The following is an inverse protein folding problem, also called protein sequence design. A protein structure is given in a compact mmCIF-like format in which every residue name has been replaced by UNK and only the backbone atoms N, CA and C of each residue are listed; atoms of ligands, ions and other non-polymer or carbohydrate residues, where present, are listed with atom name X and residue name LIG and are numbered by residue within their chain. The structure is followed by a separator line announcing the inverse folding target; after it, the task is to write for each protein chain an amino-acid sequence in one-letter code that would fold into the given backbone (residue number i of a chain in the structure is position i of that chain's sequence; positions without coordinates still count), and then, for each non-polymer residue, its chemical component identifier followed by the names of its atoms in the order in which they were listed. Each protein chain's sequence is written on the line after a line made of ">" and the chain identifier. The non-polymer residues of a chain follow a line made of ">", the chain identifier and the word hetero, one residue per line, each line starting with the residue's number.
data_IF_190654511771
#
_entry.id   IF_190654511771
#
_cell.length_a   1.000
_cell.length_b   1.000
_cell.length_c   1.000
_cell.angle_alpha   90.00
_cell.angle_beta   90.00
_cell.angle_gamma   90.00
#
_symmetry.space_group_name_H-M   'P 1'
#
loop_
_entity.id
_entity.type
_entity.pdbx_description
1 polymer ?
#
# COMPACT_ATOMS: atom_id res chain seq x y z
N UNK A 1 10.21 7.24 -8.11
CA UNK A 1 8.94 7.72 -8.22
C UNK A 1 8.29 6.82 -6.85
N UNK A 2 7.59 7.55 -6.16
CA UNK A 2 7.47 6.79 -5.12
C UNK A 2 5.75 6.43 -5.91
N UNK A 3 5.52 5.40 -5.50
CA UNK A 3 3.94 4.15 -5.73
C UNK A 3 3.93 3.79 -4.65
N UNK A 4 2.24 3.12 -4.34
CA UNK A 4 1.88 2.17 -4.13
C UNK A 4 1.33 1.79 -4.94
N UNK A 5 1.56 -0.33 -4.72
CA UNK A 5 0.67 -0.92 -6.30
C UNK A 5 0.47 -1.99 -5.38
N UNK A 6 -0.90 -2.79 -5.83
CA UNK A 6 -1.43 -4.10 -6.19
C UNK A 6 -1.82 -4.57 -7.04
N UNK A 7 -0.76 -5.86 -6.92
CA UNK A 7 -1.05 -7.20 -8.27
C UNK A 7 -2.45 -7.73 -8.00
N UNK A 8 -2.94 -7.58 -9.09
CA UNK A 8 -4.15 -8.10 -9.38
C UNK A 8 -4.75 -9.65 -9.75
N UNK A 9 -3.71 -9.84 -9.36
CA UNK A 9 -3.74 -12.13 -9.67
C UNK A 9 -2.19 -12.08 -8.85
N UNK A 10 -2.18 -13.56 -8.11
CA UNK A 10 -0.91 -14.53 -8.32
C UNK A 10 0.40 -14.61 -9.41
N UNK A 11 -0.09 -14.67 -10.38
CA UNK A 11 0.67 -14.38 -11.25
C UNK A 11 1.36 -13.04 -11.88
N UNK A 12 0.15 -11.74 -11.56
CA UNK A 12 0.93 -10.45 -11.07
C UNK A 12 1.49 -10.20 -10.95
N UNK A 13 1.51 -10.81 -9.19
CA UNK A 13 2.35 -10.68 -8.39
C UNK A 13 4.09 -11.35 -8.36
N UNK A 14 3.76 -12.77 -8.70
CA UNK A 14 5.26 -13.12 -9.57
C UNK A 14 5.77 -12.45 -10.28
N UNK A 15 5.03 -11.88 -11.52
CA UNK A 15 6.03 -10.67 -12.47
C UNK A 15 6.33 -9.95 -12.34
N UNK A 16 5.70 -9.37 -10.59
CA UNK A 16 6.33 -7.94 -10.06
C UNK A 16 7.42 -8.15 -9.74
N UNK A 17 8.02 -9.91 -9.38
CA UNK A 17 9.50 -9.96 -9.06
C UNK A 17 10.78 -9.85 -9.82
N UNK A 18 9.91 -10.33 -10.57
CA UNK A 18 10.82 -9.92 -11.59
C UNK A 18 10.96 -8.56 -13.09
N UNK A 19 9.98 -7.75 -12.41
CA UNK A 19 9.61 -6.51 -13.57
C UNK A 19 9.30 -6.96 -15.10
N UNK A 20 8.38 -8.36 -14.70
CA UNK A 20 7.96 -8.55 -16.35
C UNK A 20 6.64 -8.14 -16.41
N UNK A 21 6.25 -7.23 -15.38
CA UNK A 21 4.61 -6.87 -15.55
C UNK A 21 3.75 -6.47 -16.59
N UNK A 22 3.00 -7.06 -17.78
CA UNK A 22 2.19 -6.32 -18.20
C UNK A 22 0.95 -5.56 -18.22
N UNK A 23 0.68 -5.01 -19.02
CA UNK A 23 -0.44 -4.09 -18.58
C UNK A 23 -1.97 -4.63 -18.42
N UNK A 24 -2.53 -4.17 -16.98
CA UNK A 24 -3.29 -4.51 -16.32
C UNK A 24 -3.15 -5.67 -15.06
N UNK A 25 -1.91 -5.66 -14.82
CA UNK A 25 -1.24 -6.58 -13.84
C UNK A 25 -1.35 -5.47 -12.40
N UNK A 26 -1.34 -4.60 -12.66
CA UNK A 26 -1.18 -3.56 -11.14
C UNK A 26 -2.24 -3.00 -11.33
N UNK A 27 -2.52 -2.53 -9.88
CA UNK A 27 -3.21 -1.13 -9.45
C UNK A 27 -2.48 -0.64 -8.97
N UNK A 28 -1.68 0.98 -9.46
CA UNK A 28 -0.95 1.68 -9.12
C UNK A 28 -1.46 3.25 -8.36
N UNK A 29 -0.80 3.54 -7.39
CA UNK A 29 -0.92 4.98 -6.94
C UNK A 29 0.00 5.62 -6.63
N UNK A 30 0.30 6.41 -8.06
CA UNK A 30 1.57 7.16 -8.03
C UNK A 30 1.52 8.51 -7.13
N UNK A 31 2.85 8.69 -6.35
CA UNK A 31 2.03 9.65 -4.90
C UNK A 31 3.57 10.75 -5.59
N UNK A 32 2.73 12.06 -5.76
CA UNK A 32 3.80 13.09 -6.32
C UNK A 32 4.20 13.61 -5.13
N UNK A 33 5.14 14.39 -4.35
CA UNK A 33 5.90 15.28 -2.91
C UNK A 33 4.84 15.54 -2.30
N UNK A 34 3.99 16.50 -2.79
CA UNK A 34 2.59 16.99 -2.58
C UNK A 34 1.91 16.00 -1.78
N UNK A 35 1.70 14.79 -2.01
CA UNK A 35 0.75 13.61 -1.70
C UNK A 35 1.55 12.77 -0.69
N UNK A 36 2.80 12.00 -1.20
CA UNK A 36 3.47 11.94 0.23
C UNK A 36 4.13 12.43 0.87
N UNK A 37 4.35 13.72 1.31
CA UNK A 37 4.45 14.50 2.53
C UNK A 37 3.12 14.59 3.05
N UNK A 38 1.91 14.81 2.50
CA UNK A 38 0.64 14.76 3.69
C UNK A 38 0.36 13.27 4.03
N UNK A 39 0.57 11.67 2.69
CA UNK A 39 0.20 10.70 3.93
C UNK A 39 1.48 10.59 4.91
N UNK A 40 2.52 10.94 4.82
CA UNK A 40 3.81 11.06 5.99
C UNK A 40 3.55 11.87 7.11
N UNK A 41 2.87 13.15 6.96
CA UNK A 41 2.38 13.99 8.08
C UNK A 41 1.06 13.85 8.34
N UNK A 42 0.27 12.64 8.10
CA UNK A 42 -0.32 11.62 9.11
C UNK A 42 -0.43 10.48 9.79
N UNK A 43 0.91 10.00 9.38
CA UNK A 43 1.54 8.94 10.77
C UNK A 43 0.93 7.47 9.94
N UNK A 44 0.37 7.71 8.72
CA UNK A 44 0.08 6.04 8.57
C UNK A 44 1.51 5.13 8.19
N UNK A 45 2.31 5.40 7.98
CA UNK A 45 3.26 4.87 7.94
C UNK A 45 4.12 4.31 9.16
N UNK A 46 4.13 5.20 9.75
CA UNK A 46 4.62 4.75 11.30
C UNK A 46 3.84 3.66 12.19
N UNK A 47 2.69 3.87 11.93
CA UNK A 47 1.23 2.72 12.46
C UNK A 47 1.66 1.59 11.82
N UNK A 48 1.61 1.41 10.60
CA UNK A 48 1.93 -0.24 9.66
C UNK A 48 3.41 -0.04 10.39
N UNK A 49 4.66 0.70 10.40
CA UNK A 49 5.77 0.15 10.99
C UNK A 49 5.87 -0.96 12.12
N UNK A 50 4.74 0.28 13.17
CA UNK A 50 4.73 -0.46 14.32
C UNK A 50 4.19 -1.54 14.68
N UNK A 51 3.09 -2.22 13.89
CA UNK A 51 2.22 -2.67 14.22
C UNK A 51 2.43 -4.39 13.16
N UNK A 52 3.23 -3.94 12.36
CA UNK A 52 3.52 -5.37 11.68
C UNK A 52 5.12 -5.71 11.14
N UNK A 53 5.98 -5.42 12.22
CA UNK A 53 7.47 -4.97 12.32
C UNK A 53 7.96 -4.96 11.14
N UNK A 54 7.62 -4.42 10.11
CA UNK A 54 7.93 -3.99 8.80
C UNK A 54 8.70 -2.60 8.75
N UNK A 55 9.48 -2.12 7.63
CA UNK A 55 10.36 -0.78 7.82
C UNK A 55 10.19 0.38 6.44
N UNK A 56 8.49 0.70 6.33
CA UNK A 56 8.39 1.57 5.44
C UNK A 56 9.28 2.99 5.97
N UNK A 57 10.20 3.36 5.36
CA UNK A 57 10.22 4.85 4.89
C UNK A 57 10.90 5.75 4.02
N UNK A 58 11.67 6.69 3.64
CA UNK A 58 11.55 7.79 2.58
C UNK A 58 12.62 7.05 1.22
N UNK A 59 13.09 6.06 1.73
CA UNK A 59 14.38 5.57 0.91
C UNK A 59 14.11 3.75 0.26
N UNK A 60 13.36 3.20 0.75
CA UNK A 60 13.44 1.52 0.60
C UNK A 60 12.31 1.23 0.12
N UNK A 61 12.24 0.39 -0.52
CA UNK A 61 10.75 -0.50 -1.00
C UNK A 61 10.40 -1.55 0.08
N UNK A 62 9.30 -2.06 0.51
CA UNK A 62 8.70 -2.61 1.27
C UNK A 62 7.03 -3.20 0.97
N UNK A 63 6.70 -4.26 1.52
CA UNK A 63 5.58 -5.15 1.13
C UNK A 63 4.88 -5.91 2.13
N UNK A 64 3.77 -5.79 2.53
CA UNK A 64 2.63 -6.37 2.87
C UNK A 64 1.60 -7.69 2.52
N UNK A 65 2.06 -8.98 2.34
CA UNK A 65 1.75 -9.58 1.70
C UNK A 65 0.91 -10.87 2.65
N UNK A 66 1.80 -11.02 3.87
CA UNK A 66 1.13 -12.08 4.65
C UNK A 66 -0.85 -11.86 4.66
N UNK A 67 -1.94 -12.52 4.67
CA UNK A 67 -3.01 -12.31 4.68
C UNK A 67 -3.61 -11.43 6.35
N UNK A 68 -3.10 -12.20 7.33
CA UNK A 68 -3.16 -11.66 8.50
C UNK A 68 -3.05 -10.03 8.85
N UNK A 69 -1.28 -9.57 7.83
CA UNK A 69 -0.59 -8.27 8.22
C UNK A 69 -1.60 -7.35 7.44
N UNK A 70 -1.90 -8.18 6.27
CA UNK A 70 -2.98 -7.09 5.51
C UNK A 70 -4.77 -6.89 5.85
N UNK A 71 -4.99 -7.49 7.24
CA UNK A 71 -6.32 -7.38 7.37
C UNK A 71 -5.85 -6.11 8.36
N UNK A 72 -4.97 -6.50 9.34
CA UNK A 72 -4.09 -5.60 10.46
C UNK A 72 -4.05 -4.47 9.72
N UNK A 73 -3.23 -4.10 8.35
CA UNK A 73 -3.08 -2.52 7.40
C UNK A 73 -4.36 -2.49 7.48
N UNK A 74 -5.24 -2.89 6.94
CA UNK A 74 -6.71 -2.30 6.24
C UNK A 74 -6.57 -1.56 7.25
N UNK A 75 -7.18 -2.25 8.67
CA UNK A 75 -7.91 -1.92 10.06
C UNK A 75 -6.89 -0.31 10.19
N UNK A 76 -5.83 -0.33 10.07
CA UNK A 76 -5.21 0.95 10.53
C UNK A 76 -5.33 1.83 9.53
N UNK A 77 -4.88 1.74 8.34
CA UNK A 77 -5.51 2.53 7.44
C UNK A 77 -7.26 3.28 7.59
N UNK A 78 -8.01 2.02 7.42
CA UNK A 78 -9.29 2.78 7.82
C UNK A 78 -9.50 3.45 9.38
N UNK A 79 -9.17 3.58 9.75
CA UNK A 79 -9.06 4.48 11.26
C UNK A 79 -8.13 5.39 10.89
N UNK A 80 -7.25 6.07 10.03
CA UNK A 80 -6.23 7.10 9.26
C UNK A 80 -7.38 7.56 8.74
N UNK A 81 -8.38 6.57 8.07
CA UNK A 81 -9.60 7.87 7.10
C UNK A 81 -10.22 8.35 7.95
N UNK A 82 -10.67 7.97 8.83
CA UNK A 82 -11.70 8.27 10.04
C UNK A 82 -10.78 9.75 10.39
N UNK A 83 -9.59 9.68 10.89
CA UNK A 83 -8.73 11.07 11.69
C UNK A 83 -8.25 12.05 10.72
N UNK A 84 -8.59 11.65 9.47
CA UNK A 84 -8.08 12.72 8.34
C UNK A 84 -9.21 12.92 7.82
N UNK A 85 -10.37 13.08 8.26
CA UNK A 85 -11.74 13.13 7.76
C UNK A 85 -12.13 12.77 5.72
N UNK A 86 -12.07 11.39 6.22
CA UNK A 86 -12.03 10.79 4.46
C UNK A 86 -11.12 11.44 3.43
N UNK A 87 -10.03 11.78 3.40
CA UNK A 87 -8.96 12.15 2.56
C UNK A 87 -9.15 11.34 1.27
N UNK A 88 -9.06 11.81 0.34
CA UNK A 88 -9.31 10.66 -0.59
C UNK A 88 -8.07 9.90 -1.32
N UNK A 89 -6.78 10.46 -0.62
CA UNK A 89 -5.33 9.57 -0.54
C UNK A 89 -5.60 8.69 0.22
N UNK A 90 -6.04 8.74 1.72
CA UNK A 90 -5.96 7.41 1.98
C UNK A 90 -7.20 6.73 2.34
N UNK A 91 -8.36 7.19 1.31
CA UNK A 91 -9.49 6.19 1.13
C UNK A 91 -8.98 5.11 -0.35
N UNK A 92 -8.09 6.08 -1.10
CA UNK A 92 -7.72 5.07 -2.28
C UNK A 92 -6.66 4.13 -1.81
N UNK A 93 -5.75 3.92 -0.54
CA UNK A 93 -5.01 3.36 -0.19
C UNK A 93 -5.69 2.27 0.45
N UNK A 94 -7.23 2.52 1.24
CA UNK A 94 -8.01 1.71 1.79
C UNK A 94 -8.21 0.85 0.58
N UNK A 95 -8.99 1.36 -0.72
CA UNK A 95 -9.75 0.46 -1.37
C UNK A 95 -8.26 -0.30 -2.33
N UNK A 96 -7.25 -0.08 -2.24
CA UNK A 96 -5.88 -0.84 -2.59
C UNK A 96 -6.01 -1.84 -1.51
N UNK A 97 -6.20 -1.71 -0.07
CA UNK A 97 -5.48 -2.72 1.03
C UNK A 97 -7.04 -3.42 0.62
N UNK A 98 -8.20 -3.31 0.50
CA UNK A 98 -9.25 -4.21 0.08
C UNK A 98 -8.73 -4.99 -1.01
N UNK A 99 -8.09 -4.45 -2.03
CA UNK A 99 -7.84 -5.36 -3.26
C UNK A 99 -7.11 -6.35 -3.09
N UNK A 100 -5.47 -6.04 -2.65
CA UNK A 100 -4.93 -7.13 -2.02
C UNK A 100 -5.01 -8.30 -1.05
N UNK A 101 -6.42 -7.78 -0.52
CA UNK A 101 -7.00 -8.64 -0.12
C UNK A 101 -8.16 -9.62 -0.88
N UNK A 102 -8.41 -9.56 -1.53
CA UNK A 102 -9.56 -9.56 -2.44
C UNK A 102 -9.04 -10.83 -3.52
N UNK A 103 -7.58 -9.92 -3.85
CA UNK A 103 -6.78 -10.99 -4.88
C UNK A 103 -5.42 -11.82 -4.20
N UNK A 104 -5.78 -11.96 -3.05
CA UNK A 104 -4.80 -12.97 -2.40
C UNK A 104 -3.60 -12.63 -2.58
N UNK A 105 -3.45 -11.06 -2.72
CA UNK A 105 -1.73 -10.57 -3.35
C UNK A 105 -1.25 -9.72 -2.02
N UNK A 106 -0.62 -8.65 -2.59
CA UNK A 106 0.29 -7.88 -1.36
C UNK A 106 -0.12 -6.51 -2.05
N UNK A 107 0.09 -5.60 -1.05
CA UNK A 107 0.37 -4.04 -0.56
C UNK A 107 1.63 -3.90 -0.48
N UNK A 108 1.97 -3.11 -1.94
CA UNK A 108 3.76 -2.84 -2.32
C UNK A 108 3.95 -1.13 -2.35
N UNK A 109 4.89 -0.63 -1.20
CA UNK A 109 5.44 0.63 -1.32
C UNK A 109 7.08 0.56 -2.00
N UNK A 110 7.12 1.25 -2.88
CA UNK A 110 8.10 1.79 -3.35
C UNK A 110 8.50 3.23 -3.52
N UNK A 111 9.18 3.07 -3.10
CA UNK A 111 9.59 4.76 -2.43
C UNK A 111 11.01 5.19 -2.50
#
# INVERSE_FOLDING_TARGET
>A
MKKIVVPVSAEAMSRLDFEENIEGDLIEFSLDKGTFDKLWGYGIFERLNNSLDICIDDCEDESITESDDLKVAREIIARTAEDTADDGNIAQILVMADKAIACKTGLFFFF
#
